data_IF_966757449159
#
_entry.id   IF_966757449159
#
_cell.length_a   1.000
_cell.length_b   1.000
_cell.length_c   1.000
_cell.angle_alpha   90.00
_cell.angle_beta   90.00
_cell.angle_gamma   90.00
#
_symmetry.space_group_name_H-M   'P 1'
#
loop_
_entity.id
_entity.type
_entity.pdbx_description
1 polymer ?
#
# COMPACT_ATOMS: atom_id res chain seq x y z
N UNK A 1 -4.99 7.69 25.14
CA UNK A 1 -6.35 7.78 24.02
C UNK A 1 -5.80 8.22 22.98
N UNK A 2 -6.26 6.62 22.13
CA UNK A 2 -5.91 6.99 20.78
C UNK A 2 -6.85 7.31 20.02
N UNK A 3 -7.07 8.51 19.39
CA UNK A 3 -7.84 9.07 18.19
C UNK A 3 -7.98 8.16 17.01
N UNK A 4 -8.93 7.77 16.84
CA UNK A 4 -9.26 7.01 15.32
C UNK A 4 -9.42 7.66 14.60
N UNK A 5 -8.35 8.02 13.94
CA UNK A 5 -8.79 9.35 12.76
C UNK A 5 -9.28 8.21 11.71
N UNK A 6 -10.19 8.85 11.09
CA UNK A 6 -10.61 8.01 9.64
C UNK A 6 -9.86 7.95 8.79
N UNK A 7 -9.76 7.03 8.12
CA UNK A 7 -9.08 6.78 7.03
C UNK A 7 -9.04 7.94 5.82
N UNK A 8 -9.78 8.64 5.65
CA UNK A 8 -10.20 9.30 4.65
C UNK A 8 -8.86 11.02 5.24
N UNK A 9 -9.24 11.19 6.55
CA UNK A 9 -9.05 12.18 7.22
C UNK A 9 -7.24 11.64 7.09
N UNK A 10 -6.75 10.29 7.55
CA UNK A 10 -5.19 10.42 7.39
C UNK A 10 -5.03 10.07 5.78
N UNK A 11 -5.33 9.64 4.87
CA UNK A 11 -5.08 9.49 3.08
C UNK A 11 -5.10 11.05 2.78
N UNK A 12 -6.35 11.71 2.88
CA UNK A 12 -5.82 13.64 2.80
C UNK A 12 -5.39 13.70 3.40
N UNK A 13 -4.39 13.78 4.55
CA UNK A 13 -3.35 14.61 5.17
C UNK A 13 -1.88 14.25 4.42
N UNK A 14 -1.71 12.60 4.01
CA UNK A 14 -0.62 12.10 3.47
C UNK A 14 -1.09 12.71 2.39
N UNK A 15 -1.71 12.72 1.21
CA UNK A 15 -1.65 13.07 -0.12
C UNK A 15 -1.66 14.50 -0.29
N UNK A 16 -2.78 15.24 0.59
CA UNK A 16 -2.65 16.83 0.71
C UNK A 16 -1.71 17.48 1.26
N UNK A 17 -0.94 17.05 2.20
CA UNK A 17 0.64 17.75 2.79
C UNK A 17 1.65 16.94 1.54
N UNK A 18 1.74 15.92 1.08
CA UNK A 18 2.31 15.12 0.16
C UNK A 18 2.10 15.92 -1.28
N UNK A 19 1.18 16.99 -1.57
CA UNK A 19 0.68 17.88 -2.89
C UNK A 19 1.26 18.85 -2.43
N UNK A 20 1.02 19.52 -1.62
CA UNK A 20 1.29 20.70 -0.89
C UNK A 20 3.35 21.00 -1.16
N UNK A 21 3.77 19.96 -0.50
CA UNK A 21 5.14 19.69 -1.00
C UNK A 21 5.28 19.44 -2.10
N UNK A 22 4.77 19.40 -2.91
CA UNK A 22 5.04 19.14 -4.60
C UNK A 22 4.71 20.24 -5.53
N UNK A 23 4.08 21.36 -4.61
CA UNK A 23 3.50 22.58 -5.29
C UNK A 23 4.87 23.28 -6.10
N UNK A 24 5.76 23.61 -5.53
CA UNK A 24 7.22 24.43 -5.99
C UNK A 24 7.86 23.11 -7.55
N UNK A 25 7.67 22.05 -7.22
CA UNK A 25 8.26 21.37 -8.01
C UNK A 25 7.13 20.98 -9.08
N UNK A 26 6.06 21.80 -9.18
CA UNK A 26 5.07 21.43 -10.41
C UNK A 26 5.23 22.83 -10.78
N UNK A 27 5.64 24.12 -9.93
CA UNK A 27 5.72 25.29 -10.86
C UNK A 27 7.30 25.26 -11.26
N UNK A 28 8.01 24.65 -11.23
CA UNK A 28 9.22 24.78 -11.80
C UNK A 28 9.34 24.21 -13.01
N UNK A 29 8.94 23.15 -13.17
CA UNK A 29 9.09 21.25 -13.80
C UNK A 29 7.82 21.13 -14.45
N UNK A 30 6.59 21.79 -14.29
CA UNK A 30 5.25 21.49 -14.53
C UNK A 30 4.51 21.65 -16.41
N UNK A 31 5.14 22.92 -16.76
CA UNK A 31 5.02 23.70 -18.17
C UNK A 31 4.46 22.57 -19.04
N UNK A 32 5.50 21.20 -19.25
CA UNK A 32 5.10 19.98 -20.31
C UNK A 32 3.47 19.26 -20.01
N UNK A 33 3.02 19.75 -19.23
CA UNK A 33 1.91 19.23 -17.84
C UNK A 33 0.19 19.77 -18.99
N UNK A 34 0.58 21.19 -19.34
CA UNK A 34 -0.49 21.77 -19.78
C UNK A 34 -0.21 22.18 -21.10
N UNK A 35 1.21 21.48 -21.71
CA UNK A 35 1.69 22.32 -23.56
C UNK A 35 0.47 21.69 -24.11
N UNK A 36 -0.13 20.65 -24.00
CA UNK A 36 -1.15 19.92 -24.63
C UNK A 36 -2.13 18.92 -24.06
N UNK A 37 -3.27 18.91 -24.40
CA UNK A 37 -4.41 18.53 -24.15
C UNK A 37 -4.25 16.81 -23.59
N UNK A 38 -3.62 16.27 -24.53
CA UNK A 38 -3.34 14.73 -24.12
C UNK A 38 -2.15 15.03 -23.39
N UNK A 39 -0.89 15.70 -23.24
CA UNK A 39 -0.07 15.66 -21.48
C UNK A 39 -1.01 15.50 -20.56
N UNK A 40 -1.89 16.81 -20.70
CA UNK A 40 -2.86 16.97 -18.90
C UNK A 40 -3.57 15.47 -18.74
N UNK A 41 -4.48 15.53 -20.18
CA UNK A 41 -5.24 13.63 -19.94
C UNK A 41 -4.58 12.78 -19.52
N UNK A 42 -3.28 12.56 -19.74
CA UNK A 42 -3.07 11.64 -19.57
C UNK A 42 -2.30 12.04 -17.82
N UNK A 43 -1.81 13.34 -17.19
CA UNK A 43 -1.27 13.45 -16.38
C UNK A 43 -2.26 13.36 -15.30
N UNK A 44 -4.01 14.00 -15.57
CA UNK A 44 -4.99 13.84 -15.50
C UNK A 44 -5.12 12.32 -14.46
N UNK A 45 -5.35 11.74 -15.47
CA UNK A 45 -5.24 9.68 -15.95
C UNK A 45 -4.35 9.41 -14.88
N UNK A 46 -3.13 9.58 -14.56
CA UNK A 46 -2.39 9.19 -13.48
C UNK A 46 -2.54 9.30 -12.39
N UNK A 47 -2.91 10.67 -12.01
CA UNK A 47 -3.13 11.37 -10.80
C UNK A 47 -4.81 10.89 -10.47
N UNK A 48 -5.73 10.40 -11.19
CA UNK A 48 -6.78 10.18 -10.52
C UNK A 48 -7.11 8.30 -10.80
N UNK A 49 -6.75 8.12 -11.20
CA UNK A 49 -6.68 7.06 -11.64
C UNK A 49 -6.25 6.00 -10.71
N UNK A 50 -4.71 5.33 -10.68
CA UNK A 50 -4.05 4.58 -10.15
C UNK A 50 -3.49 5.44 -8.77
N UNK A 51 -3.50 6.41 -8.86
CA UNK A 51 -3.07 7.34 -7.71
C UNK A 51 -4.33 7.40 -6.65
N UNK A 52 -5.06 7.97 -6.84
CA UNK A 52 -6.38 8.91 -6.47
C UNK A 52 -7.36 7.40 -6.03
N UNK A 53 -8.01 6.92 -6.73
CA UNK A 53 -8.63 5.96 -6.88
C UNK A 53 -8.18 4.75 -6.33
N UNK A 54 -7.07 3.93 -6.98
CA UNK A 54 -6.18 2.97 -6.49
C UNK A 54 -5.89 3.00 -4.81
N UNK A 55 -5.37 4.20 -4.06
CA UNK A 55 -5.07 4.27 -2.24
C UNK A 55 -6.33 4.62 -2.02
N UNK A 56 -7.39 4.97 -2.57
CA UNK A 56 -9.10 4.71 -1.66
C UNK A 56 -9.44 3.07 -1.72
N UNK A 57 -9.02 2.32 -2.68
CA UNK A 57 -9.53 0.88 -2.96
C UNK A 57 -8.43 0.31 -2.02
N UNK A 58 -7.44 0.44 -2.04
CA UNK A 58 -5.91 -0.04 -1.33
C UNK A 58 -6.74 0.82 0.84
N UNK A 59 -6.54 1.25 0.55
CA UNK A 59 -7.45 2.01 2.58
C UNK A 59 -8.70 1.53 2.48
N UNK A 60 -9.56 0.93 1.78
CA UNK A 60 -10.58 0.35 1.56
C UNK A 60 -10.53 -0.98 1.62
N UNK A 61 -9.25 -1.80 1.02
CA UNK A 61 -8.78 -3.48 1.04
C UNK A 61 -8.46 -3.69 2.52
N UNK A 62 -7.67 -2.07 3.69
CA UNK A 62 -7.42 -2.47 4.49
C UNK A 62 -8.37 -2.63 5.99
N UNK A 63 -9.56 -2.31 5.87
CA UNK A 63 -10.76 -3.42 6.74
C UNK A 63 -10.74 -4.39 6.49
N UNK A 64 -10.50 -5.12 5.46
CA UNK A 64 -11.32 -6.11 4.85
C UNK A 64 -10.17 -7.53 5.49
N UNK A 65 -8.72 -6.89 5.15
CA UNK A 65 -7.95 -7.86 4.84
C UNK A 65 -6.75 -7.76 5.77
N UNK A 66 -6.18 -8.91 6.55
CA UNK A 66 -4.24 -8.93 7.74
C UNK A 66 -4.09 -7.82 6.95
N UNK A 67 -2.96 -7.05 7.36
CA UNK A 67 -1.85 -6.06 6.70
C UNK A 67 -0.65 -7.04 6.01
N UNK A 68 -0.43 -8.38 6.38
CA UNK A 68 0.10 -9.23 5.57
C UNK A 68 -0.38 -9.49 4.59
N UNK A 69 -1.46 -9.71 4.35
CA UNK A 69 -2.22 -9.61 2.75
C UNK A 69 -2.31 -8.99 2.17
N UNK A 70 -2.69 -7.41 2.63
CA UNK A 70 -2.40 -6.27 1.63
C UNK A 70 -0.97 -6.27 1.62
N UNK A 71 -0.09 -6.93 2.15
CA UNK A 71 1.80 -6.40 2.01
C UNK A 71 1.99 -7.26 0.46
N UNK A 72 1.40 -8.92 1.05
CA UNK A 72 1.45 -9.82 -0.44
C UNK A 72 1.08 -9.25 -1.77
N UNK A 73 -0.32 -8.69 -1.77
CA UNK A 73 -0.68 -7.81 -2.84
C UNK A 73 0.05 -6.57 -3.24
N UNK A 74 0.42 -5.75 -2.48
CA UNK A 74 1.03 -4.67 -3.17
C UNK A 74 2.78 -5.65 -3.62
N UNK A 75 3.28 -6.33 -3.27
CA UNK A 75 4.54 -7.01 -3.77
C UNK A 75 4.54 -7.17 -4.49
N UNK A 76 3.22 -7.93 -4.97
CA UNK A 76 2.99 -9.19 -6.05
C UNK A 76 2.39 -8.00 -7.39
N UNK A 77 2.02 -6.52 -7.00
CA UNK A 77 2.51 -5.80 -7.69
C UNK A 77 3.56 -5.38 -8.82
N UNK A 78 4.18 -4.76 -8.14
CA UNK A 78 5.92 -4.80 -8.91
C UNK A 78 6.32 -5.98 -9.46
N UNK A 79 5.91 -7.46 -9.42
CA UNK A 79 6.13 -8.91 -10.01
C UNK A 79 5.47 -8.55 -11.62
N UNK A 80 3.92 -7.79 -11.18
CA UNK A 80 3.42 -7.81 -12.68
C UNK A 80 3.98 -6.96 -13.69
N UNK A 81 3.94 -5.31 -12.64
CA UNK A 81 4.71 -4.31 -13.45
C UNK A 81 5.74 -4.87 -14.31
N UNK A 82 6.77 -5.55 -13.88
CA UNK A 82 8.27 -5.81 -14.44
C UNK A 82 7.84 -6.84 -15.61
N UNK A 83 6.29 -7.85 -15.61
CA UNK A 83 6.40 -8.33 -16.51
C UNK A 83 5.59 -7.88 -17.72
N UNK A 84 4.54 -6.92 -17.52
CA UNK A 84 4.13 -6.04 -18.15
C UNK A 84 4.96 -4.66 -18.89
N UNK A 85 5.83 -4.54 -18.19
CA UNK A 85 6.79 -3.78 -18.94
C UNK A 85 7.92 -4.58 -20.01
N UNK A 86 8.02 -5.89 -19.54
CA UNK A 86 8.73 -6.79 -21.01
C UNK A 86 7.77 -7.25 -21.60
N UNK A 87 6.32 -7.51 -21.27
CA UNK A 87 5.42 -7.79 -22.45
C UNK A 87 4.60 -6.88 -23.21
N UNK A 88 4.30 -5.62 -22.98
CA UNK A 88 3.28 -4.81 -23.42
C UNK A 88 4.55 -3.61 -23.68
N UNK A 89 5.95 -3.26 -22.77
CA UNK A 89 6.50 -1.85 -23.41
C UNK A 89 7.68 -2.50 -24.06
N UNK A 90 7.24 -3.93 -23.83
CA UNK A 90 8.97 -4.27 -24.73
C UNK A 90 10.21 -4.00 -24.28
N UNK A 91 10.41 -3.90 -22.89
CA UNK A 91 11.66 -3.85 -21.88
C UNK A 91 12.30 -5.36 -21.88
N UNK A 92 13.94 -5.07 -22.36
CA UNK A 92 14.68 -6.14 -22.07
C UNK A 92 15.14 -5.94 -20.18
N UNK A 93 14.67 -7.13 -19.70
CA UNK A 93 15.15 -6.86 -18.18
C UNK A 93 16.56 -7.64 -18.38
N UNK A 94 17.91 -7.26 -17.96
CA UNK A 94 19.09 -7.69 -17.65
C UNK A 94 18.96 -8.86 -16.72
N UNK A 95 19.95 -9.89 -16.86
CA UNK A 95 19.94 -11.02 -16.13
C UNK A 95 19.79 -10.60 -14.44
N UNK A 96 20.28 -9.90 -14.20
CA UNK A 96 20.07 -9.58 -12.47
C UNK A 96 18.77 -9.16 -12.49
N UNK A 97 17.56 -8.38 -13.68
CA UNK A 97 16.48 -7.90 -13.32
C UNK A 97 15.68 -9.34 -12.97
N UNK A 98 15.51 -10.58 -13.96
CA UNK A 98 15.27 -11.54 -13.79
C UNK A 98 15.38 -12.27 -12.46
N UNK A 99 16.64 -12.21 -12.03
CA UNK A 99 17.41 -13.03 -10.63
C UNK A 99 16.02 -12.14 -9.21
N UNK A 100 16.21 -10.91 -9.68
CA UNK A 100 15.84 -9.70 -8.41
C UNK A 100 13.67 -10.56 -8.75
N UNK A 101 13.30 -10.58 -9.83
CA UNK A 101 11.79 -11.24 -9.91
C UNK A 101 11.65 -12.28 -9.42
N UNK A 102 12.54 -13.23 -9.52
CA UNK A 102 12.69 -14.80 -8.95
C UNK A 102 12.50 -14.54 -7.04
N UNK A 103 13.12 -13.77 -6.91
CA UNK A 103 13.46 -13.49 -5.11
C UNK A 103 12.01 -13.05 -4.88
N UNK A 104 11.70 -11.89 -5.60
CA UNK A 104 10.26 -11.35 -5.08
C UNK A 104 9.27 -12.30 -5.40
N UNK A 105 9.50 -13.22 -5.98
CA UNK A 105 8.51 -14.15 -6.48
C UNK A 105 8.57 -15.35 -5.40
N UNK A 106 9.44 -15.78 -4.74
CA UNK A 106 9.98 -16.50 -3.63
C UNK A 106 9.79 -16.16 -2.15
N UNK A 107 9.92 -14.85 -2.23
CA UNK A 107 9.35 -13.92 -1.21
C UNK A 107 7.75 -14.38 -0.64
N UNK A 108 7.26 -13.72 -1.97
CA UNK A 108 5.70 -14.13 -2.20
C UNK A 108 4.98 -15.09 -1.73
N UNK A 109 5.85 -16.26 -2.14
CA UNK A 109 5.67 -17.89 -2.28
C UNK A 109 5.12 -18.02 -0.60
N UNK A 110 6.62 -17.60 0.13
CA UNK A 110 6.48 -17.77 1.78
C UNK A 110 5.56 -16.82 2.29
N UNK A 111 5.02 -15.71 1.78
CA UNK A 111 4.28 -14.92 2.44
C UNK A 111 2.93 -15.50 2.28
N UNK A 112 2.34 -15.80 1.06
CA UNK A 112 1.01 -16.64 0.49
C UNK A 112 0.47 -17.76 1.21
N UNK A 113 2.21 -18.89 2.25
CA UNK A 113 2.04 -19.87 2.33
C UNK A 113 2.47 -20.17 4.16
N UNK A 114 2.45 -18.93 4.63
CA UNK A 114 3.43 -19.03 6.25
C UNK A 114 1.66 -18.66 6.82
N UNK A 115 1.95 -19.36 7.82
CA UNK A 115 0.74 -19.26 8.73
C UNK A 115 1.10 -17.77 9.66
N UNK A 116 -0.01 -17.02 8.85
CA UNK A 116 -0.15 -15.30 9.99
C UNK A 116 0.06 -16.04 11.67
N UNK A 117 0.83 -15.37 11.79
CA UNK A 117 1.19 -15.19 13.46
C UNK A 117 0.14 -14.67 14.28
N UNK A 118 -1.14 -16.12 14.60
CA UNK A 118 -2.14 -15.64 15.21
C UNK A 118 -1.63 -15.00 16.49
N UNK A 119 -2.09 -13.61 16.99
CA UNK A 119 -1.68 -13.23 18.46
C UNK A 119 -1.60 -14.36 19.64
N UNK A 120 -0.69 -14.30 20.08
CA UNK A 120 0.01 -15.44 20.89
C UNK A 120 -0.94 -15.58 22.27
N UNK A 121 -1.79 -16.54 22.33
CA UNK A 121 -2.65 -17.23 23.29
C UNK A 121 -2.07 -16.17 24.64
N UNK A 122 -0.65 -16.35 25.31
CA UNK A 122 -0.37 -15.70 25.91
C UNK A 122 -0.78 -14.01 26.59
N UNK A 123 -0.96 -13.23 25.39
CA UNK A 123 -1.49 -11.98 26.13
C UNK A 123 -3.00 -12.29 26.44
N UNK A 124 -3.57 -12.82 26.19
CA UNK A 124 -5.43 -13.33 26.44
C UNK A 124 -5.34 -13.58 28.84
N UNK A 125 -4.20 -14.64 28.42
CA UNK A 125 -4.12 -14.66 30.01
C UNK A 125 -3.47 -14.10 30.78
N UNK A 126 -2.86 -12.83 30.20
CA UNK A 126 -2.22 -11.96 30.99
C UNK A 126 -3.33 -10.73 31.75
N UNK A 127 -4.28 -10.21 30.65
CA UNK A 127 -5.46 -9.73 30.54
C UNK A 127 -6.27 -10.10 31.97
N UNK A 128 -6.54 -11.80 31.88
CA UNK A 128 -7.64 -12.16 32.64
C UNK A 128 -6.59 -12.39 34.22
N UNK A 129 -5.83 -12.35 34.29
CA UNK A 129 -5.04 -12.50 35.43
C UNK A 129 -4.77 -11.47 36.13
N UNK A 130 -5.17 -10.11 35.39
CA UNK A 130 -5.22 -8.59 36.08
C UNK A 130 -6.25 -8.34 36.31
N UNK A 131 -7.63 -9.26 36.31
CA UNK A 131 -9.14 -8.85 37.06
C UNK A 131 -9.78 -10.16 37.26
N UNK A 132 -9.28 -10.68 38.73
CA UNK A 132 -9.35 -11.79 39.02
C UNK A 132 -10.64 -10.50 40.17
N UNK A 133 -10.72 -9.37 41.00
CA UNK A 133 -11.08 -8.74 42.04
C UNK A 133 -12.19 -8.37 41.87
N UNK A 134 -13.05 -7.94 40.74
CA UNK A 134 -14.37 -7.46 40.95
C UNK A 134 -15.31 -8.00 41.11
N UNK A 135 -15.39 -9.12 40.70
CA UNK A 135 -16.89 -10.00 41.16
C UNK A 135 -16.89 -10.80 41.99
N UNK A 136 -16.29 -10.58 43.28
CA UNK A 136 -16.43 -11.23 44.87
C UNK A 136 -17.03 -10.51 45.68
N UNK A 137 -17.57 -9.46 45.44
CA UNK A 137 -18.85 -8.45 46.28
C UNK A 137 -20.23 -8.55 45.86
N UNK A 138 -20.98 -9.18 45.49
CA UNK A 138 -22.57 -9.26 45.49
C UNK A 138 -23.09 -10.96 46.12
#
# INVERSE_FOLDING_TARGET
>A
MTRRISRAASMGAVFGGGGLLLMPVLLITGAPLIATTEAFLVAAYMALVPMFLGYLLFGFGLTRISASTATTVTLTEPAIAAILAVVIVGERLAAAGWIGLGIIGGALLILAFAPTNAEQPANRLRVRERQPTLDATT
#
